data_IF_725627505981
#
_entry.id   IF_725627505981
#
_cell.length_a   1.000
_cell.length_b   1.000
_cell.length_c   1.000
_cell.angle_alpha   90.00
_cell.angle_beta   90.00
_cell.angle_gamma   90.00
#
_symmetry.space_group_name_H-M   'P 1'
#
loop_
_entity.id
_entity.type
_entity.pdbx_description
1 polymer ?
#
# COMPACT_ATOMS: atom_id res chain seq x y z
N UNK A 1 16.73 13.13 16.67
CA UNK A 1 15.27 12.79 16.86
C UNK A 1 15.48 11.30 16.49
N UNK A 2 15.04 10.42 17.60
CA UNK A 2 14.79 8.76 17.48
C UNK A 2 13.75 8.75 16.37
N UNK A 3 13.99 7.86 15.32
CA UNK A 3 12.94 7.73 14.27
C UNK A 3 11.93 6.98 15.28
N UNK A 4 11.86 6.64 16.59
CA UNK A 4 10.36 6.38 17.23
C UNK A 4 9.88 7.84 17.98
N UNK A 5 10.44 8.76 18.08
CA UNK A 5 9.78 10.12 18.27
C UNK A 5 8.96 10.88 17.11
N UNK A 6 9.71 10.88 15.70
CA UNK A 6 8.96 10.90 15.31
C UNK A 6 8.03 10.81 14.58
N UNK A 7 7.65 9.17 14.60
CA UNK A 7 6.63 7.74 14.84
C UNK A 7 5.52 8.61 15.37
N UNK A 8 5.93 8.25 16.60
CA UNK A 8 4.66 8.97 17.28
C UNK A 8 4.25 9.98 17.21
N UNK A 9 5.27 11.24 17.12
CA UNK A 9 4.47 12.54 16.59
C UNK A 9 3.95 12.49 15.17
N UNK A 10 4.00 11.77 14.52
CA UNK A 10 3.40 11.59 13.28
C UNK A 10 1.97 10.96 13.28
N UNK A 11 1.79 10.05 14.08
CA UNK A 11 0.78 9.58 14.37
C UNK A 11 -0.07 10.36 15.32
N UNK A 12 0.12 10.66 16.26
CA UNK A 12 -0.58 11.73 17.30
C UNK A 12 -1.29 13.30 16.27
N UNK A 13 -0.27 13.44 15.09
CA UNK A 13 -0.49 14.39 14.04
C UNK A 13 -1.87 14.11 13.26
N UNK A 14 -1.66 12.74 12.70
CA UNK A 14 -2.66 12.09 11.89
C UNK A 14 -4.15 12.04 12.70
N UNK A 15 -4.12 11.30 14.26
CA UNK A 15 -4.96 11.15 15.07
C UNK A 15 -5.94 12.43 15.37
N UNK A 16 -4.90 13.62 15.62
CA UNK A 16 -5.92 14.72 16.14
C UNK A 16 -6.44 15.85 15.03
N UNK A 17 -5.93 15.38 13.34
CA UNK A 17 -6.24 16.22 12.43
C UNK A 17 -7.56 15.55 11.93
N UNK A 18 -8.36 14.15 12.05
CA UNK A 18 -9.07 13.85 11.45
C UNK A 18 -9.23 13.85 9.74
N UNK A 19 -7.75 13.11 9.96
CA UNK A 19 -7.44 12.64 7.91
C UNK A 19 -8.06 13.48 6.80
N UNK A 20 -6.74 14.12 6.91
CA UNK A 20 -6.69 15.29 5.39
C UNK A 20 -5.97 14.63 4.46
N UNK A 21 -6.56 14.08 3.12
CA UNK A 21 -6.05 14.08 2.19
C UNK A 21 -4.66 14.44 2.35
N UNK A 22 -4.56 16.06 2.12
CA UNK A 22 -2.93 16.69 1.87
C UNK A 22 -1.72 15.97 2.82
N UNK A 23 -2.16 14.79 3.75
CA UNK A 23 -1.17 14.26 4.47
C UNK A 23 -0.64 12.79 4.25
N UNK A 24 -1.78 12.56 3.25
CA UNK A 24 -1.44 10.77 2.54
C UNK A 24 0.21 11.19 1.59
N UNK A 25 0.90 12.26 1.02
CA UNK A 25 2.14 12.32 0.26
C UNK A 25 2.97 12.53 1.67
N UNK A 26 2.83 13.06 2.78
CA UNK A 26 3.65 12.99 3.43
C UNK A 26 4.29 11.71 3.85
N UNK A 27 2.77 10.58 4.34
CA UNK A 27 2.62 9.55 5.52
C UNK A 27 3.31 8.32 4.30
N UNK A 28 3.81 8.73 3.08
CA UNK A 28 4.24 7.50 1.90
C UNK A 28 5.72 8.20 1.95
N UNK A 29 5.81 9.13 2.62
CA UNK A 29 7.55 9.49 2.48
C UNK A 29 8.19 9.36 3.32
N UNK A 30 7.39 9.37 4.34
CA UNK A 30 7.12 8.72 5.80
C UNK A 30 7.72 7.26 5.69
N UNK A 31 6.61 6.67 5.33
CA UNK A 31 6.96 5.02 5.41
C UNK A 31 7.74 4.44 4.39
N UNK A 32 8.01 5.22 2.93
CA UNK A 32 9.31 5.11 2.44
C UNK A 32 10.54 4.81 2.98
N UNK A 33 10.54 6.09 4.03
CA UNK A 33 12.44 6.16 5.02
C UNK A 33 12.47 4.90 6.18
N UNK A 34 11.47 4.16 5.85
CA UNK A 34 11.96 3.34 6.96
C UNK A 34 12.08 2.08 7.03
N UNK A 35 12.97 1.60 7.44
CA UNK A 35 13.55 0.18 7.38
C UNK A 35 11.94 -0.82 7.65
N UNK A 36 12.52 -2.09 7.37
CA UNK A 36 11.72 -3.56 7.06
C UNK A 36 11.27 -3.33 9.12
N UNK A 37 11.49 -3.24 9.69
CA UNK A 37 11.90 -3.25 11.35
C UNK A 37 10.48 -1.42 11.25
N UNK A 38 11.12 -0.45 11.27
CA UNK A 38 10.45 0.17 11.21
C UNK A 38 8.99 0.49 10.84
N UNK A 39 8.94 -0.39 9.47
CA UNK A 39 8.00 -0.34 8.63
C UNK A 39 6.71 -1.73 9.50
N UNK A 40 7.49 -2.65 9.82
CA UNK A 40 6.19 -4.04 10.61
C UNK A 40 5.85 -3.05 12.31
N UNK A 41 6.96 -2.40 12.98
CA UNK A 41 6.33 -1.35 13.99
C UNK A 41 5.40 -0.64 13.65
N UNK A 42 5.21 0.40 12.66
CA UNK A 42 4.48 1.24 12.12
C UNK A 42 3.23 0.56 11.48
N UNK A 43 3.32 -0.74 11.13
CA UNK A 43 2.14 -1.22 10.94
C UNK A 43 1.44 -1.91 12.31
N UNK A 44 2.23 -2.66 12.76
CA UNK A 44 1.30 -3.10 14.74
C UNK A 44 1.13 -1.31 15.30
N UNK A 45 1.67 -0.43 15.57
CA UNK A 45 1.37 0.63 16.67
C UNK A 45 -0.04 1.69 15.86
N UNK A 46 0.00 1.91 14.21
CA UNK A 46 -0.83 2.43 13.78
C UNK A 46 -2.34 1.62 13.83
N UNK A 47 -3.40 2.73 14.62
CA UNK A 47 -4.54 2.13 14.56
C UNK A 47 -5.38 1.86 13.05
N UNK A 48 -6.28 0.39 13.29
CA UNK A 48 -6.49 0.40 12.07
C UNK A 48 -7.50 0.86 11.02
N UNK A 49 -7.80 1.59 11.78
CA UNK A 49 -9.29 2.49 11.48
C UNK A 49 -7.84 3.42 10.54
N UNK A 50 -7.00 4.36 11.02
CA UNK A 50 -6.20 4.87 10.23
C UNK A 50 -5.52 4.14 8.96
N UNK A 51 -5.18 3.04 9.33
CA UNK A 51 -4.36 1.71 7.97
C UNK A 51 -5.24 1.98 7.02
N UNK A 52 -6.90 1.70 7.07
CA UNK A 52 -7.72 1.70 6.33
C UNK A 52 -8.25 3.29 5.68
N UNK A 53 -7.99 3.96 6.49
CA UNK A 53 -8.53 5.18 5.32
C UNK A 53 -7.58 5.67 4.93
N UNK A 54 -5.63 5.84 4.97
CA UNK A 54 -5.38 5.77 4.29
C UNK A 54 -5.09 5.25 3.00
N UNK A 55 -5.39 3.85 3.01
CA UNK A 55 -4.92 3.29 1.75
C UNK A 55 -6.32 3.48 1.36
N UNK A 56 -7.26 3.45 1.50
CA UNK A 56 -8.52 4.26 0.40
C UNK A 56 -8.44 4.73 -0.32
N UNK A 57 -7.72 6.07 0.75
CA UNK A 57 -7.78 7.80 -0.07
C UNK A 57 -6.85 7.48 -0.75
N UNK A 58 -5.43 6.88 -0.94
CA UNK A 58 -4.66 6.53 -1.46
C UNK A 58 -4.87 6.02 -2.99
N UNK A 59 -5.43 5.00 -2.79
CA UNK A 59 -5.80 3.73 -3.81
C UNK A 59 -7.09 4.44 -4.71
N UNK A 60 -7.78 5.12 -4.16
CA UNK A 60 -8.61 6.30 -4.84
C UNK A 60 -8.08 7.11 -5.89
N UNK A 61 -7.09 8.33 -5.28
CA UNK A 61 -6.43 8.81 -5.95
C UNK A 61 -5.51 8.40 -7.14
N UNK A 62 -5.32 7.26 -7.40
CA UNK A 62 -4.32 6.80 -8.15
C UNK A 62 -5.03 6.42 -8.84
N UNK A 63 -6.15 5.44 -8.60
CA UNK A 63 -7.28 4.90 -9.74
C UNK A 63 -7.59 5.84 -10.69
N UNK A 64 -7.87 6.83 -10.16
CA UNK A 64 -8.34 8.26 -11.20
C UNK A 64 -7.16 8.95 -12.00
N UNK A 65 -5.41 8.61 -11.60
CA UNK A 65 -4.79 9.55 -12.44
C UNK A 65 -3.86 8.74 -12.55
N UNK A 66 -3.45 7.55 -12.68
CA UNK A 66 -2.73 6.09 -12.84
C UNK A 66 -2.51 6.37 -14.68
N UNK A 67 -3.55 6.43 -15.29
CA UNK A 67 -3.36 6.03 -17.03
C UNK A 67 -2.96 7.54 -17.24
N UNK A 68 -1.79 8.65 -16.47
CA UNK A 68 -2.07 9.97 -17.47
C UNK A 68 -0.19 9.90 -16.51
N UNK A 69 0.19 8.77 -15.80
CA UNK A 69 1.01 9.06 -14.83
C UNK A 69 2.68 8.81 -15.71
N UNK A 70 3.35 9.25 -15.71
CA UNK A 70 4.64 8.89 -16.26
C UNK A 70 5.14 7.37 -15.97
N UNK A 71 6.13 6.71 -16.50
CA UNK A 71 6.04 5.31 -16.49
C UNK A 71 7.16 5.35 -15.14
N UNK A 72 8.26 6.15 -14.73
CA UNK A 72 8.94 6.70 -13.62
C UNK A 72 7.69 6.60 -12.05
N UNK A 73 6.85 7.34 -12.47
CA UNK A 73 5.62 7.62 -11.43
C UNK A 73 4.38 6.51 -11.25
N UNK A 74 4.43 5.66 -12.38
CA UNK A 74 3.56 4.26 -12.70
C UNK A 74 4.30 3.62 -11.55
N UNK A 75 5.72 3.12 -11.77
CA UNK A 75 6.96 2.09 -11.02
C UNK A 75 6.60 2.35 -9.43
N UNK A 76 7.12 3.75 -8.97
CA UNK A 76 6.75 4.55 -7.74
C UNK A 76 5.35 4.33 -7.00
N UNK A 77 4.12 4.34 -8.03
CA UNK A 77 3.08 3.87 -7.24
C UNK A 77 2.30 2.78 -7.41
N UNK A 78 3.07 2.09 -8.12
CA UNK A 78 2.93 0.34 -7.98
C UNK A 78 3.37 -0.52 -6.78
N UNK A 79 4.73 0.41 -6.45
CA UNK A 79 5.72 0.26 -5.08
C UNK A 79 4.79 0.53 -4.09
N UNK A 80 4.36 1.65 -4.00
CA UNK A 80 3.33 2.39 -2.95
C UNK A 80 2.21 1.73 -2.42
N UNK A 81 1.59 1.34 -3.78
CA UNK A 81 0.27 0.83 -3.15
C UNK A 81 0.17 -1.15 -3.26
N UNK A 82 1.21 -1.52 -3.37
CA UNK A 82 1.95 -3.01 -2.55
C UNK A 82 1.82 -2.53 -1.49
N UNK A 83 2.86 -1.41 -1.01
CA UNK A 83 3.00 -0.93 0.11
C UNK A 83 1.53 -0.91 0.91
N UNK A 84 0.95 0.11 0.38
CA UNK A 84 -0.06 0.26 1.12
C UNK A 84 -1.15 -1.15 1.30
N UNK A 85 -1.15 -2.06 0.84
CA UNK A 85 -2.13 -3.06 0.50
C UNK A 85 -1.18 -3.81 1.53
N UNK A 86 0.14 -3.91 2.56
CA UNK A 86 0.82 -4.33 3.21
C UNK A 86 0.58 -3.56 4.78
N UNK A 87 0.12 -2.53 4.53
CA UNK A 87 -0.40 -1.79 6.26
C UNK A 87 -1.92 -2.07 6.44
N UNK A 88 -3.02 -2.57 5.73
CA UNK A 88 -3.91 -3.56 5.53
C UNK A 88 -3.75 -4.76 5.86
N UNK A 89 -5.16 -5.22 7.31
CA UNK A 89 -4.89 -6.69 7.81
C UNK A 89 -6.43 -7.39 6.97
N UNK A 90 -6.89 -6.59 6.02
CA UNK A 90 -7.67 -7.44 5.69
C UNK A 90 -8.65 -7.82 6.42
N UNK A 91 -9.47 -7.42 7.86
CA UNK A 91 -10.02 -8.05 8.64
C UNK A 91 -11.26 -8.14 7.51
N UNK A 92 -12.17 -9.22 8.04
CA UNK A 92 -12.94 -9.73 7.65
C UNK A 92 -14.30 -8.46 7.20
N UNK A 93 -14.38 -7.49 7.94
CA UNK A 93 -15.45 -6.28 7.54
C UNK A 93 -14.93 -5.21 5.91
N UNK A 94 -13.41 -5.74 5.72
CA UNK A 94 -12.85 -4.40 4.83
C UNK A 94 -13.25 -5.05 3.30
N UNK A 95 -14.51 -5.16 3.07
CA UNK A 95 -15.07 -5.67 1.48
C UNK A 95 -14.70 -4.59 0.66
N UNK A 96 -14.86 -2.82 1.51
CA UNK A 96 -14.31 -2.16 0.48
C UNK A 96 -12.84 -2.08 0.17
N UNK A 97 -11.87 -1.95 0.71
CA UNK A 97 -10.60 -2.30 0.86
C UNK A 97 -10.12 -3.49 -0.56
N UNK A 98 -10.44 -4.63 -0.49
CA UNK A 98 -10.64 -5.91 -1.65
C UNK A 98 -11.35 -5.09 -3.00
N UNK A 99 -12.17 -4.19 -3.06
CA UNK A 99 -13.10 -3.77 -4.37
C UNK A 99 -12.10 -2.65 -4.76
N UNK A 100 -11.50 -1.58 -3.83
CA UNK A 100 -10.23 -0.90 -4.37
C UNK A 100 -9.10 -1.35 -4.85
N UNK A 101 -8.75 -1.97 -4.00
CA UNK A 101 -7.43 -2.89 -4.59
C UNK A 101 -7.56 -3.69 -6.11
N UNK A 102 -8.65 -4.26 -6.11
CA UNK A 102 -8.79 -5.44 -7.38
C UNK A 102 -9.17 -4.12 -8.14
N UNK A 103 -9.87 -3.33 -8.20
CA UNK A 103 -9.84 -2.10 -9.55
C UNK A 103 -8.73 -1.08 -9.44
N UNK A 104 -7.80 -0.80 -8.65
CA UNK A 104 -6.86 -0.90 -9.07
C UNK A 104 -5.67 -1.59 -10.00
N UNK A 105 -5.80 -3.09 -9.75
CA UNK A 105 -5.29 -3.97 -10.51
C UNK A 105 -5.88 -4.09 -11.52
N UNK A 106 -6.83 -4.30 -12.04
CA UNK A 106 -7.55 -3.55 -13.04
C UNK A 106 -6.99 -2.24 -13.88
N UNK A 107 -6.83 -1.06 -13.10
CA UNK A 107 -6.03 -0.23 -13.93
C UNK A 107 -5.08 -0.23 -14.18
N UNK A 108 -3.82 -1.02 -13.58
CA UNK A 108 -2.95 -1.07 -13.85
C UNK A 108 -2.49 -2.44 -14.93
N UNK A 109 -3.34 -2.99 -15.60
CA UNK A 109 -3.50 -4.41 -16.08
C UNK A 109 -2.59 -4.18 -17.39
N UNK A 110 -2.58 -3.13 -18.19
CA UNK A 110 -1.68 -2.93 -19.40
C UNK A 110 -0.13 -3.26 -18.62
N UNK A 111 -0.13 -2.04 -17.51
CA UNK A 111 1.29 -2.72 -17.33
C UNK A 111 1.83 -4.08 -15.97
N UNK A 112 1.11 -4.67 -16.07
CA UNK A 112 1.33 -5.97 -15.71
C UNK A 112 2.57 -6.67 -15.75
N UNK A 113 3.50 -6.90 -16.93
CA UNK A 113 5.26 -6.78 -16.68
C UNK A 113 5.31 -5.81 -15.97
N UNK A 114 5.20 -4.65 -15.46
CA UNK A 114 5.87 -3.66 -14.63
C UNK A 114 5.44 -3.98 -13.07
N UNK A 115 3.99 -4.55 -13.01
CA UNK A 115 3.35 -5.24 -11.36
C UNK A 115 4.42 -6.19 -10.68
N UNK A 116 4.69 -7.22 -12.30
CA UNK A 116 5.29 -8.17 -11.84
C UNK A 116 6.87 -8.03 -11.53
N UNK A 117 7.24 -7.27 -12.28
CA UNK A 117 9.01 -7.53 -11.58
C UNK A 117 9.04 -6.76 -10.30
N UNK A 118 8.24 -5.88 -9.95
CA UNK A 118 7.74 -5.24 -8.77
C UNK A 118 7.78 -5.96 -7.59
N UNK A 119 6.89 -6.90 -8.21
CA UNK A 119 6.35 -7.92 -6.70
C UNK A 119 7.44 -9.07 -6.54
N UNK A 120 8.08 -9.45 -7.66
CA UNK A 120 9.32 -10.68 -7.64
C UNK A 120 10.37 -9.65 -6.90
N UNK A 121 10.56 -8.11 -6.94
CA UNK A 121 11.59 -8.18 -6.24
C UNK A 121 11.33 -7.47 -4.57
N UNK A 122 10.04 -7.12 -4.13
CA UNK A 122 9.54 -6.43 -2.81
C UNK A 122 9.37 -7.94 -2.18
N UNK A 123 8.19 -9.02 -2.74
CA UNK A 123 7.60 -10.48 -2.43
C UNK A 123 8.88 -11.32 -1.24
N UNK A 124 9.92 -10.69 -1.27
CA UNK A 124 11.01 -11.90 -0.51
C UNK A 124 11.04 -10.84 0.89
N UNK A 125 11.04 -9.46 0.76
CA UNK A 125 10.84 -8.79 1.99
C UNK A 125 9.47 -8.58 3.12
N UNK A 126 8.21 -9.40 2.81
CA UNK A 126 6.76 -9.40 2.98
C UNK A 126 7.11 -10.25 4.03
N UNK A 127 5.73 -10.07 4.86
CA UNK A 127 5.16 -10.35 5.76
C UNK A 127 4.28 -12.15 5.12
N UNK A 128 4.51 -12.87 5.52
CA UNK A 128 3.66 -14.25 4.54
C UNK A 128 2.11 -13.88 4.50
N UNK A 129 1.27 -13.58 5.19
CA UNK A 129 -0.17 -13.27 5.17
C UNK A 129 -0.10 -11.94 3.89
N UNK A 130 0.66 -10.74 4.14
CA UNK A 130 0.37 -9.67 2.79
C UNK A 130 0.77 -10.68 1.56
N UNK A 131 1.62 -10.86 1.72
CA UNK A 131 1.86 -12.18 0.24
C UNK A 131 0.32 -12.88 -0.13
N UNK A 132 0.49 -13.90 0.57
CA UNK A 132 -0.67 -14.84 0.00
C UNK A 132 -2.21 -13.50 -0.13
N UNK A 133 -2.58 -12.18 0.23
CA UNK A 133 -3.51 -11.43 -0.19
C UNK A 133 -3.44 -11.11 -1.29
N UNK A 134 -2.27 -10.19 -1.47
CA UNK A 134 -1.80 -10.04 -2.88
C UNK A 134 -1.39 -10.95 -3.87
N UNK A 135 -1.12 -11.91 -3.76
CA UNK A 135 -1.18 -12.69 -4.65
C UNK A 135 -2.49 -13.18 -4.99
N UNK A 136 -3.41 -13.59 -3.97
CA UNK A 136 -4.76 -14.13 -4.43
C UNK A 136 -5.53 -13.31 -5.15
N UNK A 137 -5.69 -11.42 -4.89
CA UNK A 137 -5.90 -10.66 -6.03
C UNK A 137 -5.64 -10.75 -7.08
N UNK A 138 -4.48 -10.37 -7.42
CA UNK A 138 -3.51 -10.49 -8.74
C UNK A 138 -4.02 -11.57 -9.57
N UNK A 139 -3.97 -12.56 -9.13
CA UNK A 139 -3.90 -13.47 -9.59
C UNK A 139 -5.39 -14.05 -9.93
N UNK A 140 -6.74 -13.18 -9.58
CA UNK A 140 -7.77 -12.93 -9.72
C UNK A 140 -8.33 -11.65 -11.11
N UNK A 141 -7.37 -11.06 -10.69
CA UNK A 141 -7.54 -9.67 -12.24
C UNK A 141 -6.79 -9.71 -13.24
N UNK A 142 -5.36 -10.50 -13.01
CA UNK A 142 -4.22 -11.04 -14.51
C UNK A 142 -4.54 -12.57 -15.03
N UNK A 143 -5.24 -13.14 -14.31
CA UNK A 143 -5.48 -15.01 -14.98
C UNK A 143 -4.08 -15.17 -15.20
N UNK A 144 -3.13 -15.16 -14.40
CA UNK A 144 -1.73 -15.98 -14.34
C UNK A 144 -1.41 -15.89 -12.92
N UNK A 145 -0.81 -17.00 -12.55
CA UNK A 145 0.11 -17.42 -10.95
C UNK A 145 1.09 -16.04 -10.85
N UNK A 146 1.18 -15.66 -9.78
CA UNK A 146 2.20 -15.06 -8.92
C UNK A 146 3.37 -16.12 -8.40
N UNK A 147 4.32 -15.68 -8.55
CA UNK A 147 5.71 -16.75 -8.03
C UNK A 147 5.57 -16.72 -6.93
N UNK A 148 5.49 -17.96 -5.84
CA UNK A 148 5.14 -18.35 -4.34
C UNK A 148 6.91 -18.47 -4.14
N UNK A 149 7.86 -17.43 -3.90
CA UNK A 149 8.99 -17.98 -3.45
C UNK A 149 8.79 -18.21 -2.31
#
# INVERSE_FOLDING_TARGET
>A
MNEYESYKEFLDYLEYRKYSWHDVDKLIKFYQSLNLEGRERFNADTPAFSRFTLMNSYLSKLCRTYSSLSLKKKISSIEEMIFFISLDNFENDYKESILRTQRFLREIKLDEPIFREIWSNLSQSMPKITKCQITRLAEMEFRGHLPIF
#
